data_IF_923220158440
#
_entry.id   IF_923220158440
#
_cell.length_a   1.000
_cell.length_b   1.000
_cell.length_c   1.000
_cell.angle_alpha   90.00
_cell.angle_beta   90.00
_cell.angle_gamma   90.00
#
_symmetry.space_group_name_H-M   'P 1'
#
loop_
_entity.id
_entity.type
_entity.pdbx_description
1 polymer ?
#
# COMPACT_ATOMS: atom_id res chain seq x y z
N UNK A 1 22.28 -53.65 -22.01
CA UNK A 1 21.72 -52.89 -20.76
C UNK A 1 21.75 -51.38 -20.96
N UNK A 2 21.06 -50.85 -21.65
CA UNK A 2 20.73 -49.36 -21.65
C UNK A 2 20.06 -48.62 -20.67
N UNK A 3 20.33 -47.87 -19.72
CA UNK A 3 19.27 -46.99 -18.87
C UNK A 3 19.30 -46.23 -19.54
N UNK A 4 17.85 -45.71 -19.84
CA UNK A 4 17.05 -44.91 -20.14
C UNK A 4 17.02 -43.53 -18.78
N UNK A 5 17.80 -42.68 -18.69
CA UNK A 5 17.05 -41.24 -17.84
C UNK A 5 16.08 -40.31 -17.86
N UNK A 6 14.99 -40.82 -17.39
CA UNK A 6 13.87 -40.15 -17.79
C UNK A 6 13.85 -38.28 -17.18
N UNK A 7 13.81 -37.62 -17.78
CA UNK A 7 14.32 -35.92 -17.29
C UNK A 7 12.75 -35.76 -17.12
N UNK A 8 12.51 -35.62 -15.79
CA UNK A 8 11.17 -34.54 -15.22
C UNK A 8 11.54 -33.12 -15.30
N UNK A 9 10.31 -33.23 -16.26
CA UNK A 9 10.05 -31.64 -16.92
C UNK A 9 9.61 -30.61 -15.64
N UNK A 10 10.40 -29.88 -15.39
CA UNK A 10 9.77 -28.94 -14.18
C UNK A 10 8.42 -27.86 -14.97
N UNK A 11 7.28 -28.38 -14.81
CA UNK A 11 6.28 -27.70 -15.16
C UNK A 11 6.40 -26.20 -14.33
N UNK A 12 6.56 -24.79 -14.99
CA UNK A 12 5.83 -23.60 -13.96
C UNK A 12 5.11 -23.26 -14.21
N UNK A 13 4.08 -23.76 -13.20
CA UNK A 13 3.00 -23.17 -13.21
C UNK A 13 2.62 -21.37 -12.77
N UNK A 14 2.47 -21.30 -14.00
CA UNK A 14 1.94 -19.68 -14.09
C UNK A 14 0.69 -19.36 -13.24
N UNK A 15 1.07 -18.86 -12.22
CA UNK A 15 -0.30 -18.47 -11.45
C UNK A 15 -0.46 -17.50 -11.86
N UNK A 16 -2.32 -17.69 -12.37
CA UNK A 16 -2.73 -17.03 -13.44
C UNK A 16 -3.02 -15.82 -12.16
N UNK A 17 -2.80 -14.86 -12.09
CA UNK A 17 -3.97 -13.88 -10.87
C UNK A 17 -5.16 -13.93 -11.07
N UNK A 18 -6.11 -14.42 -9.79
CA UNK A 18 -6.80 -14.46 -9.70
C UNK A 18 -7.88 -13.07 -9.67
N UNK A 19 -8.87 -12.20 -10.70
CA UNK A 19 -9.19 -11.61 -10.65
C UNK A 19 -9.70 -10.56 -9.34
N UNK A 20 -9.27 -9.53 -9.30
CA UNK A 20 -9.27 -8.42 -7.93
C UNK A 20 -8.40 -8.72 -7.03
N UNK A 21 -7.44 -9.82 -6.94
CA UNK A 21 -6.70 -9.69 -6.22
C UNK A 21 -5.14 -9.05 -6.12
N UNK A 22 -4.45 -8.56 -5.22
CA UNK A 22 -3.02 -8.23 -5.42
C UNK A 22 -2.11 -8.33 -3.80
N UNK A 23 -1.26 -9.33 -4.47
CA UNK A 23 0.09 -9.66 -3.54
C UNK A 23 1.19 -9.00 -2.94
N UNK A 24 1.15 -8.51 -1.99
CA UNK A 24 1.75 -7.54 -1.31
C UNK A 24 3.25 -8.56 -0.23
N UNK A 25 4.20 -8.45 -0.37
CA UNK A 25 5.16 -9.58 0.01
C UNK A 25 4.81 -10.86 0.84
N UNK A 26 3.96 -11.82 -0.25
CA UNK A 26 2.83 -12.82 0.34
C UNK A 26 1.77 -12.67 1.03
N UNK A 27 1.30 -11.89 1.30
CA UNK A 27 -0.28 -11.37 1.40
C UNK A 27 -1.09 -11.29 0.55
N UNK A 28 -1.90 -12.16 0.36
CA UNK A 28 -2.73 -11.82 -0.27
C UNK A 28 -4.03 -10.88 -0.01
N UNK A 29 -4.24 -9.56 -1.13
CA UNK A 29 -5.02 -8.96 -1.03
C UNK A 29 -6.57 -9.06 -1.73
N UNK A 30 -7.60 -9.33 -1.16
CA UNK A 30 -8.58 -9.46 -2.06
C UNK A 30 -9.62 -10.85 -1.81
N UNK A 31 -8.32 -11.42 -1.10
CA UNK A 31 -9.40 -13.10 -0.64
C UNK A 31 -9.19 -13.45 1.08
N UNK A 32 -10.23 -14.05 1.36
CA UNK A 32 -9.85 -14.75 2.89
C UNK A 32 -10.60 -13.32 3.76
N UNK A 33 -9.99 -13.02 5.15
CA UNK A 33 -10.49 -11.91 5.62
C UNK A 33 -10.04 -10.53 5.12
N UNK A 34 -10.09 -9.49 5.56
CA UNK A 34 -10.21 -7.97 5.96
C UNK A 34 -8.64 -8.58 6.12
N UNK A 35 -7.58 -7.59 5.80
CA UNK A 35 -6.01 -7.52 5.91
C UNK A 35 -6.14 -5.87 7.00
N UNK A 36 -5.67 -6.07 8.16
CA UNK A 36 -5.49 -5.13 8.51
C UNK A 36 -3.71 -4.45 8.28
N UNK A 37 -3.66 -3.61 8.05
CA UNK A 37 -2.26 -2.50 7.90
C UNK A 37 -2.11 -1.78 9.04
N UNK A 38 -0.99 -2.07 9.62
CA UNK A 38 -0.53 -0.68 10.87
C UNK A 38 0.54 -0.14 10.44
N UNK A 39 0.33 1.48 11.13
CA UNK A 39 1.63 2.30 10.51
C UNK A 39 2.68 1.85 11.65
N UNK A 40 3.63 2.34 11.50
CA UNK A 40 4.77 2.88 11.82
C UNK A 40 5.45 4.24 12.10
N UNK A 41 5.08 5.24 12.24
CA UNK A 41 5.39 6.57 12.32
C UNK A 41 6.87 6.70 13.11
N UNK A 42 7.31 6.44 13.00
CA UNK A 42 8.99 6.33 13.77
C UNK A 42 9.80 7.09 13.42
N UNK A 43 9.92 8.51 14.41
CA UNK A 43 11.41 9.29 14.18
C UNK A 43 13.04 8.33 14.19
N UNK A 44 13.10 7.72 14.86
CA UNK A 44 14.49 7.11 15.31
C UNK A 44 13.97 5.78 15.41
N UNK A 45 15.21 4.89 15.37
CA UNK A 45 15.65 3.49 15.11
C UNK A 45 14.67 2.97 16.78
N UNK A 46 15.11 3.44 17.33
CA UNK A 46 14.13 3.06 18.81
C UNK A 46 12.82 2.96 19.17
N UNK A 47 12.05 3.85 18.39
CA UNK A 47 10.97 3.81 17.92
C UNK A 47 10.22 2.62 17.10
N UNK A 48 11.15 2.73 16.13
CA UNK A 48 11.12 1.72 14.76
C UNK A 48 10.81 0.52 15.65
N UNK A 49 11.60 -0.05 16.45
CA UNK A 49 12.00 -1.29 16.97
C UNK A 49 10.81 -1.25 18.16
N UNK A 50 10.61 -0.09 18.86
CA UNK A 50 9.65 -0.30 19.69
C UNK A 50 7.98 -0.53 19.20
N UNK A 51 7.52 0.34 18.06
CA UNK A 51 6.73 0.24 17.14
C UNK A 51 6.18 -1.13 16.75
N UNK A 52 7.54 -1.66 16.29
CA UNK A 52 6.98 -3.34 15.58
C UNK A 52 7.09 -4.36 16.44
N UNK A 53 7.85 -4.07 17.70
CA UNK A 53 7.57 -5.01 18.61
C UNK A 53 6.20 -4.71 19.14
N UNK A 54 5.47 -3.83 19.51
CA UNK A 54 4.17 -3.72 19.87
C UNK A 54 3.08 -4.19 18.18
N UNK A 55 3.37 -4.07 17.45
CA UNK A 55 2.64 -4.92 16.15
C UNK A 55 2.83 -6.34 16.59
N UNK A 56 3.76 -6.94 16.72
CA UNK A 56 4.36 -8.36 16.58
C UNK A 56 3.30 -9.03 17.99
N UNK A 57 3.14 -8.35 19.22
CA UNK A 57 2.19 -8.76 20.02
C UNK A 57 0.91 -8.74 19.45
N UNK A 58 0.07 -7.59 19.14
CA UNK A 58 -0.97 -7.41 18.43
C UNK A 58 -1.14 -8.81 17.39
N UNK A 59 -0.39 -9.37 16.90
CA UNK A 59 -0.55 -10.38 16.19
C UNK A 59 -1.08 -12.22 16.50
N UNK A 60 -0.65 -12.08 17.90
CA UNK A 60 -0.86 -13.05 18.34
C UNK A 60 -1.72 -13.28 19.39
N UNK A 61 -2.45 -12.15 19.54
CA UNK A 61 -3.89 -11.93 20.86
C UNK A 61 -5.12 -12.20 20.07
N UNK A 62 -5.37 -11.95 18.79
CA UNK A 62 -6.31 -11.75 18.10
C UNK A 62 -7.05 -12.57 16.87
N UNK A 63 -8.05 -12.67 16.30
CA UNK A 63 -7.92 -13.59 15.39
C UNK A 63 -7.96 -12.27 13.92
N UNK A 64 -7.94 -10.91 14.05
CA UNK A 64 -7.57 -9.69 13.92
C UNK A 64 -6.23 -9.07 14.10
N UNK A 65 -4.87 -9.64 14.25
CA UNK A 65 -3.75 -9.36 14.10
C UNK A 65 -3.19 -8.53 12.58
N UNK A 66 -1.99 -8.08 12.76
CA UNK A 66 -1.92 -6.83 12.21
C UNK A 66 -1.11 -7.78 10.85
N UNK A 67 -1.13 -7.69 9.44
CA UNK A 67 -1.04 -8.27 8.44
C UNK A 67 0.00 -7.79 7.78
N UNK A 68 0.38 -6.60 7.55
CA UNK A 68 1.16 -5.36 6.86
C UNK A 68 1.88 -4.73 7.64
N UNK A 69 2.84 -4.58 7.64
CA UNK A 69 3.44 -2.96 8.08
C UNK A 69 3.46 -2.03 7.08
N UNK A 70 3.00 -0.54 7.57
CA UNK A 70 2.93 0.26 6.58
C UNK A 70 4.04 1.09 7.02
N UNK A 71 5.35 1.45 6.61
CA UNK A 71 6.28 1.75 6.90
C UNK A 71 6.05 3.46 6.61
N UNK A 72 6.13 4.25 7.20
CA UNK A 72 5.71 5.74 7.24
C UNK A 72 7.27 6.63 7.17
N UNK A 73 7.63 6.86 5.77
CA UNK A 73 8.83 7.28 5.69
C UNK A 73 8.91 8.76 5.79
N UNK A 74 7.55 9.14 5.60
CA UNK A 74 8.19 10.66 5.89
C UNK A 74 7.91 10.99 7.52
N UNK A 75 7.93 10.51 8.54
CA UNK A 75 8.35 10.54 9.79
C UNK A 75 9.97 10.36 10.00
N UNK A 76 10.47 9.83 9.41
CA UNK A 76 12.17 9.74 9.52
C UNK A 76 12.53 10.74 9.85
N UNK A 77 13.49 10.68 10.90
CA UNK A 77 14.61 11.78 11.00
C UNK A 77 15.58 12.07 9.84
N UNK A 78 15.70 13.90 9.39
CA UNK A 78 16.21 13.82 8.31
C UNK A 78 17.84 13.20 8.61
N UNK A 79 18.01 13.16 9.66
CA UNK A 79 19.35 12.42 9.80
C UNK A 79 19.60 11.16 9.27
N UNK A 80 18.97 10.50 9.68
CA UNK A 80 18.81 8.76 9.96
C UNK A 80 18.31 8.80 8.39
N UNK A 81 19.43 7.79 7.88
CA UNK A 81 19.39 7.15 6.24
C UNK A 81 18.12 6.20 5.87
N UNK A 82 17.24 6.14 5.07
CA UNK A 82 16.22 5.56 4.99
C UNK A 82 16.41 4.20 4.57
N UNK A 83 17.37 3.85 3.64
CA UNK A 83 17.52 2.48 3.99
C UNK A 83 18.09 1.86 5.31
N UNK A 84 18.81 1.94 5.85
CA UNK A 84 19.68 1.70 7.31
C UNK A 84 18.58 1.79 8.28
N UNK A 85 17.42 2.78 8.12
CA UNK A 85 16.09 2.13 8.83
C UNK A 85 15.04 1.61 8.29
N UNK A 86 14.79 0.84 7.05
CA UNK A 86 14.55 -0.22 6.37
C UNK A 86 15.35 -1.23 6.91
N UNK A 87 16.27 -1.38 6.67
CA UNK A 87 16.84 -2.11 7.14
C UNK A 87 16.70 -3.00 8.80
N UNK A 88 16.83 -2.03 9.43
CA UNK A 88 16.20 -1.98 10.99
C UNK A 88 14.99 -2.95 10.53
N UNK A 89 13.82 -1.98 10.10
CA UNK A 89 12.47 -2.18 10.29
C UNK A 89 12.14 -3.62 9.78
N UNK A 90 13.07 -4.69 9.17
CA UNK A 90 12.91 -5.17 8.13
C UNK A 90 13.07 -6.63 9.10
N UNK A 91 14.30 -6.28 9.72
CA UNK A 91 14.98 -7.36 11.00
C UNK A 91 14.25 -7.58 12.65
N UNK A 92 13.09 -6.95 12.63
CA UNK A 92 12.00 -6.34 13.10
C UNK A 92 11.12 -6.77 13.45
N UNK A 93 10.62 -6.79 12.42
CA UNK A 93 9.17 -7.13 11.45
C UNK A 93 9.11 -8.36 10.74
N UNK A 94 8.24 -9.81 11.61
CA UNK A 94 7.84 -10.83 10.31
C UNK A 94 6.98 -10.50 9.39
N UNK A 95 6.14 -9.49 9.25
CA UNK A 95 5.03 -8.86 8.22
C UNK A 95 5.70 -8.19 7.01
N UNK A 96 4.86 -8.37 6.12
CA UNK A 96 4.97 -7.56 4.83
C UNK A 96 5.26 -5.91 4.97
N UNK A 97 5.82 -5.58 4.64
CA UNK A 97 6.55 -4.06 4.37
C UNK A 97 5.61 -3.08 3.08
N UNK A 98 4.77 -2.41 3.35
CA UNK A 98 4.26 -1.30 2.49
C UNK A 98 5.05 0.08 3.24
N UNK A 99 5.85 0.24 1.81
CA UNK A 99 6.69 1.28 2.28
C UNK A 99 6.47 2.90 1.71
N UNK A 100 5.64 3.71 2.68
CA UNK A 100 5.07 5.25 1.91
C UNK A 100 5.81 6.41 2.46
N UNK A 101 5.93 7.24 1.63
CA UNK A 101 6.42 8.82 1.77
C UNK A 101 5.18 9.63 1.50
N UNK A 102 4.90 10.05 2.76
CA UNK A 102 3.64 11.12 2.79
C UNK A 102 4.25 12.48 2.21
N UNK A 103 3.52 13.18 1.05
CA UNK A 103 4.44 14.47 0.49
C UNK A 103 3.23 15.53 1.30
N UNK A 104 4.17 16.63 1.39
CA UNK A 104 2.87 17.80 1.72
C UNK A 104 1.92 18.20 1.58
N UNK A 105 1.67 17.94 -0.10
CA UNK A 105 0.38 17.72 -1.06
C UNK A 105 -0.65 17.47 -0.34
N UNK A 106 -0.25 15.97 0.69
CA UNK A 106 -1.29 14.96 0.85
C UNK A 106 -1.12 14.75 2.14
N UNK A 107 -1.04 15.73 2.88
CA UNK A 107 -0.99 15.74 4.21
C UNK A 107 0.32 14.80 5.09
N UNK A 108 1.46 15.25 4.38
CA UNK A 108 2.78 14.36 4.79
C UNK A 108 4.14 15.60 4.99
N UNK A 109 5.00 15.46 4.92
CA UNK A 109 6.10 15.93 4.49
C UNK A 109 6.75 16.21 3.11
N UNK A 110 7.32 17.70 2.81
CA UNK A 110 7.77 18.20 1.64
C UNK A 110 9.03 17.49 1.21
N UNK A 111 9.04 17.26 0.28
CA UNK A 111 10.19 16.26 -0.39
C UNK A 111 10.31 17.13 -2.31
N UNK A 112 11.40 16.71 -2.25
CA UNK A 112 11.40 17.71 -3.65
C UNK A 112 11.16 16.11 -4.96
N UNK A 113 10.88 16.41 -5.86
CA UNK A 113 10.33 15.79 -6.71
C UNK A 113 10.86 14.37 -7.23
N UNK A 114 12.42 14.34 -7.86
CA UNK A 114 13.66 14.18 -8.03
C UNK A 114 13.80 13.01 -6.88
N UNK A 115 13.64 13.76 -5.65
CA UNK A 115 14.40 12.75 -4.05
C UNK A 115 13.04 12.38 -4.21
N UNK A 116 11.87 12.22 -4.11
CA UNK A 116 10.63 11.11 -4.00
C UNK A 116 10.60 9.92 -4.91
N UNK A 117 11.02 10.51 -5.90
CA UNK A 117 11.15 8.87 -6.94
C UNK A 117 12.19 7.89 -6.59
N UNK A 118 13.62 9.22 -6.43
CA UNK A 118 14.60 8.48 -6.24
C UNK A 118 14.73 7.36 -4.82
N UNK A 119 14.40 7.71 -3.47
CA UNK A 119 13.92 7.41 -2.64
C UNK A 119 12.87 6.07 -2.65
N UNK A 120 11.29 6.10 -3.33
CA UNK A 120 11.10 4.94 -3.69
C UNK A 120 11.45 4.15 -4.40
N UNK A 121 12.34 4.38 -5.70
CA UNK A 121 13.13 3.62 -6.51
C UNK A 121 14.01 2.64 -5.58
N UNK A 122 15.18 3.57 -4.59
CA UNK A 122 15.88 2.69 -3.95
C UNK A 122 15.08 1.93 -2.70
N UNK A 123 14.36 2.02 -2.27
CA UNK A 123 13.45 1.55 -1.37
C UNK A 123 13.01 -0.24 -1.93
N UNK A 124 12.38 0.22 -3.42
CA UNK A 124 11.73 -1.16 -4.37
C UNK A 124 13.34 -1.71 -4.32
N UNK A 125 14.06 -1.09 -4.73
CA UNK A 125 15.37 -2.11 -5.05
C UNK A 125 15.68 -2.94 -3.75
N UNK A 126 15.53 -2.23 -2.77
CA UNK A 126 16.67 -2.84 -1.73
C UNK A 126 15.70 -4.29 -1.32
N UNK A 127 15.02 -4.90 -1.70
CA UNK A 127 14.78 -6.23 -1.79
C UNK A 127 14.22 -6.77 -0.46
N UNK A 128 13.22 -5.44 0.61
CA UNK A 128 13.13 -5.57 1.70
C UNK A 128 11.78 -5.04 1.98
N UNK A 129 10.95 -4.85 0.73
CA UNK A 129 9.00 -4.29 0.91
C UNK A 129 8.93 -5.12 0.07
N UNK A 130 7.87 -5.99 0.05
CA UNK A 130 6.73 -6.37 -0.44
C UNK A 130 5.87 -5.35 -1.10
N UNK A 131 5.79 -4.03 -1.15
CA UNK A 131 5.08 -3.17 -1.53
C UNK A 131 5.38 -1.94 -1.35
N UNK A 132 5.17 -0.46 -2.35
CA UNK A 132 5.38 0.29 -1.85
C UNK A 132 4.19 1.65 -2.24
N UNK A 133 3.88 2.73 -1.41
CA UNK A 133 2.76 3.22 -1.53
C UNK A 133 3.10 4.87 -3.01
N UNK A 134 2.75 5.06 -3.88
CA UNK A 134 2.81 5.85 -5.02
C UNK A 134 1.33 6.92 -5.55
N UNK A 135 1.54 8.03 -4.46
CA UNK A 135 0.78 9.08 -4.79
C UNK A 135 0.70 9.45 -6.09
N UNK A 136 -0.31 9.37 -6.93
CA UNK A 136 -1.05 8.85 -8.71
C UNK A 136 -1.08 9.73 -9.04
N UNK A 137 -1.52 11.13 -8.82
CA UNK A 137 -1.96 12.58 -9.21
C UNK A 137 -0.72 13.44 -9.42
N UNK A 138 0.92 12.87 -8.87
CA UNK A 138 1.96 13.54 -9.26
C UNK A 138 2.14 13.96 -10.92
N UNK A 139 3.38 14.34 -11.28
CA UNK A 139 3.54 14.51 -12.70
C UNK A 139 3.73 12.84 -12.76
N UNK A 140 3.18 12.84 -14.26
CA UNK A 140 2.46 11.64 -14.69
C UNK A 140 3.88 10.67 -15.01
N UNK A 141 5.11 11.31 -15.79
CA UNK A 141 6.04 10.27 -15.92
C UNK A 141 6.96 10.12 -14.87
N UNK A 142 6.95 10.50 -13.99
CA UNK A 142 7.41 10.18 -12.43
C UNK A 142 7.16 9.06 -12.05
N UNK A 143 5.40 9.45 -11.86
CA UNK A 143 4.58 8.08 -11.12
C UNK A 143 4.62 6.81 -12.04
N UNK A 144 4.66 6.97 -13.28
CA UNK A 144 5.55 5.58 -14.33
C UNK A 144 6.57 5.30 -14.26
N UNK A 145 7.13 6.39 -13.96
CA UNK A 145 8.84 5.77 -13.91
C UNK A 145 8.88 5.11 -12.58
N UNK A 146 8.23 5.20 -11.49
CA UNK A 146 8.40 4.49 -10.45
C UNK A 146 7.67 3.64 -10.32
N UNK A 147 6.53 3.15 -10.83
CA UNK A 147 5.60 2.17 -10.76
C UNK A 147 6.37 0.94 -11.67
N UNK A 148 7.11 1.50 -12.85
CA UNK A 148 7.92 0.36 -13.60
C UNK A 148 8.96 -0.11 -13.32
N UNK A 149 9.59 0.61 -12.45
CA UNK A 149 10.90 0.26 -11.78
C UNK A 149 10.73 -0.83 -10.56
N UNK A 150 9.37 -0.17 -9.68
CA UNK A 150 8.86 -0.76 -8.66
C UNK A 150 8.51 -2.64 -9.22
N UNK A 151 7.92 -2.59 -10.47
CA UNK A 151 7.55 -3.78 -11.02
C UNK A 151 8.54 -4.42 -11.37
N UNK A 152 9.62 -3.85 -11.85
CA UNK A 152 11.00 -4.65 -12.24
C UNK A 152 11.76 -4.99 -10.79
N UNK A 153 11.70 -4.67 -10.18
CA UNK A 153 11.98 -5.30 -8.95
C UNK A 153 11.12 -6.13 -7.94
N UNK A 154 10.29 -6.63 -8.77
CA UNK A 154 8.88 -7.24 -8.36
C UNK A 154 8.27 -6.92 -7.11
N UNK A 155 8.27 -5.72 -7.00
CA UNK A 155 7.41 -4.51 -5.84
C UNK A 155 6.10 -4.51 -5.89
N UNK A 156 5.13 -4.88 -5.45
CA UNK A 156 3.52 -4.42 -6.00
C UNK A 156 3.43 -2.67 -5.49
N UNK A 157 2.53 -2.08 -6.20
CA UNK A 157 2.56 -0.55 -6.35
C UNK A 157 0.53 -0.64 -5.76
N UNK A 158 0.63 0.02 -4.93
CA UNK A 158 -0.08 1.14 -4.11
C UNK A 158 -0.42 1.68 -5.10
N UNK A 159 -0.83 2.41 -5.81
CA UNK A 159 -1.40 4.07 -5.97
C UNK A 159 -2.48 4.45 -5.37
N UNK A 160 -2.30 5.69 -4.61
CA UNK A 160 -2.72 6.58 -3.54
C UNK A 160 -3.40 7.69 -3.82
N UNK A 161 -4.34 8.70 -2.96
CA UNK A 161 -4.87 9.82 -3.64
C UNK A 161 -5.14 10.03 -1.92
N UNK A 162 -5.68 11.33 -2.00
CA UNK A 162 -5.73 11.29 -0.23
C UNK A 162 -6.65 13.21 -0.50
N UNK A 163 -7.40 13.25 -0.17
CA UNK A 163 -8.28 14.49 0.25
C UNK A 163 -9.13 14.93 1.65
N UNK A 164 -7.85 15.88 2.19
CA UNK A 164 -8.68 16.05 3.66
C UNK A 164 -9.43 16.55 3.68
N UNK A 165 -10.38 17.63 2.64
CA UNK A 165 -11.34 18.45 3.08
C UNK A 165 -13.03 18.27 2.47
N UNK A 166 -13.14 17.39 1.82
CA UNK A 166 -13.68 16.60 0.73
C UNK A 166 -14.30 15.15 0.90
N UNK A 167 -15.27 14.53 0.33
CA UNK A 167 -15.53 13.49 -0.55
C UNK A 167 -15.83 13.70 -1.76
N UNK A 168 -15.27 13.18 -2.53
CA UNK A 168 -15.56 14.04 -4.38
C UNK A 168 -16.74 13.08 -4.53
N UNK A 169 -17.08 13.63 -5.89
CA UNK A 169 -18.46 12.95 -6.09
C UNK A 169 -18.09 11.72 -6.56
N UNK A 170 -19.10 10.58 -6.88
CA UNK A 170 -18.69 8.96 -7.45
C UNK A 170 -18.35 9.57 -8.48
N UNK A 171 -18.65 9.84 -9.43
CA UNK A 171 -17.89 9.76 -10.97
C UNK A 171 -16.22 10.29 -10.53
N UNK A 172 -16.25 11.16 -10.13
CA UNK A 172 -14.89 11.36 -9.58
C UNK A 172 -13.75 10.90 -8.75
N UNK A 173 -14.61 9.65 -8.20
CA UNK A 173 -13.59 8.81 -7.72
C UNK A 173 -13.24 7.39 -8.41
N UNK A 174 -14.51 7.61 -9.06
CA UNK A 174 -14.29 6.22 -10.12
C UNK A 174 -13.53 6.67 -11.80
N UNK A 175 -12.99 8.04 -11.68
CA UNK A 175 -12.37 8.66 -12.63
C UNK A 175 -10.60 8.74 -11.94
N UNK A 176 -10.45 8.82 -10.98
CA UNK A 176 -9.37 8.56 -10.08
C UNK A 176 -8.75 6.90 -10.23
N UNK A 177 -9.73 6.13 -9.61
CA UNK A 177 -9.40 4.69 -9.60
C UNK A 177 -9.01 4.57 -11.42
N UNK A 178 -9.81 4.87 -12.37
CA UNK A 178 -9.52 4.51 -13.52
C UNK A 178 -8.03 5.35 -14.24
N UNK A 179 -7.34 5.93 -13.59
CA UNK A 179 -6.65 6.66 -13.51
C UNK A 179 -5.03 6.20 -13.10
N UNK A 180 -5.76 5.51 -11.87
CA UNK A 180 -4.40 4.76 -11.04
C UNK A 180 -4.50 3.43 -11.50
N UNK A 181 -5.72 2.76 -12.22
CA UNK A 181 -5.75 1.67 -12.99
C UNK A 181 -4.72 1.39 -14.31
N UNK A 182 -5.50 2.52 -15.21
CA UNK A 182 -4.09 3.27 -16.03
C UNK A 182 -2.54 3.34 -16.21
N UNK A 183 -2.11 4.02 -14.72
CA UNK A 183 -0.81 3.72 -14.15
C UNK A 183 -0.11 2.55 -14.15
N UNK A 184 -0.78 1.66 -13.86
CA UNK A 184 -0.64 0.14 -14.09
C UNK A 184 -0.33 -0.17 -11.92
N UNK A 185 -1.28 0.62 -11.16
CA UNK A 185 -1.30 -0.19 -10.38
C UNK A 185 -1.68 -0.77 -10.12
N UNK A 186 -0.81 -1.87 -9.00
CA UNK A 186 -1.48 -3.47 -8.44
C UNK A 186 -2.57 -3.22 -7.38
N UNK A 187 -2.73 -1.68 -6.61
CA UNK A 187 -3.95 -1.53 -5.43
C UNK A 187 -4.23 -0.10 -5.84
N UNK A 188 -5.49 -0.08 -5.81
CA UNK A 188 -6.14 1.61 -5.69
C UNK A 188 -6.30 2.13 -4.50
N UNK A 189 -6.08 3.03 -4.17
CA UNK A 189 -6.30 3.94 -2.95
C UNK A 189 -6.69 4.80 -2.44
N UNK A 190 -7.69 5.43 -2.43
CA UNK A 190 -8.35 6.66 -2.00
C UNK A 190 -8.29 7.00 -0.60
N UNK A 191 -8.27 8.20 -0.05
CA UNK A 191 -8.57 8.55 1.20
C UNK A 191 -9.58 10.32 1.23
N UNK A 192 -10.04 10.21 1.81
CA UNK A 192 -11.16 11.28 1.77
C UNK A 192 -11.91 11.74 3.39
N UNK A 193 -12.43 12.98 3.16
CA UNK A 193 -12.89 13.23 4.68
C UNK A 193 -14.55 13.43 4.40
N UNK A 194 -15.23 12.32 4.78
CA UNK A 194 -16.81 12.53 4.65
C UNK A 194 -17.17 13.37 6.22
N UNK A 195 -18.10 14.22 5.50
CA UNK A 195 -18.37 15.17 6.68
C UNK A 195 -20.17 14.54 6.76
N UNK A 196 -21.02 13.76 5.81
CA UNK A 196 -22.01 13.21 6.07
C UNK A 196 -22.16 12.13 5.98
N UNK A 197 -23.11 10.93 6.50
CA UNK A 197 -23.69 9.47 6.32
C UNK A 197 -23.88 9.67 4.65
N UNK A 198 -24.06 10.60 3.95
CA UNK A 198 -24.49 10.41 2.83
C UNK A 198 -22.94 10.46 1.51
N UNK A 199 -22.46 10.91 1.98
CA UNK A 199 -20.62 10.63 1.99
C UNK A 199 -20.03 9.77 1.92
N UNK A 200 -20.36 8.89 3.01
CA UNK A 200 -20.23 7.52 3.05
C UNK A 200 -20.31 6.69 2.42
N UNK A 201 -22.07 7.13 1.99
CA UNK A 201 -22.79 5.89 0.69
C UNK A 201 -22.42 6.44 -0.50
N UNK A 202 -21.58 7.68 -0.93
CA UNK A 202 -21.01 7.83 -2.20
C UNK A 202 -19.72 7.12 -2.03
N UNK A 203 -19.29 7.12 -0.76
CA UNK A 203 -17.73 6.56 -0.81
C UNK A 203 -17.81 4.60 -0.99
N UNK A 204 -18.68 4.42 -0.35
CA UNK A 204 -19.08 2.40 -0.28
C UNK A 204 -19.11 2.34 -1.87
N UNK A 205 -20.20 2.88 -2.35
CA UNK A 205 -21.36 2.95 -3.83
C UNK A 205 -20.10 3.18 -4.91
N UNK A 206 -19.50 4.43 -4.69
CA UNK A 206 -18.10 4.15 -6.03
C UNK A 206 -17.47 2.98 -5.56
N UNK A 207 -16.67 2.70 -4.59
CA UNK A 207 -16.07 1.81 -4.16
C UNK A 207 -16.29 0.03 -4.50
N UNK A 208 -18.02 -0.03 -4.58
CA UNK A 208 -18.53 -1.35 -5.21
C UNK A 208 -18.32 -1.03 -6.62
N UNK A 209 -18.44 -0.21 -7.26
CA UNK A 209 -18.96 -0.02 -8.42
C UNK A 209 -17.25 -0.49 -8.90
N UNK A 210 -16.33 0.37 -8.46
CA UNK A 210 -15.17 0.42 -8.76
C UNK A 210 -14.30 -1.17 -9.09
N UNK A 211 -14.62 -1.85 -7.67
CA UNK A 211 -14.12 -3.43 -7.44
C UNK A 211 -14.74 -4.26 -8.47
N UNK A 212 -16.16 -3.74 -9.67
CA UNK A 212 -16.76 -4.38 -10.96
C UNK A 212 -16.07 -4.34 -12.08
N UNK A 213 -15.79 -2.76 -12.23
CA UNK A 213 -14.81 -1.97 -13.49
C UNK A 213 -13.63 -2.50 -13.38
N UNK A 214 -12.55 -2.57 -12.55
CA UNK A 214 -11.11 -2.91 -12.56
C UNK A 214 -11.17 -3.98 -11.79
N UNK A 215 -9.98 -4.62 -12.55
CA UNK A 215 -9.15 -6.08 -12.03
C UNK A 215 -8.23 -6.06 -11.02
N UNK A 216 -8.16 -4.83 -10.52
CA UNK A 216 -7.53 -4.37 -9.24
C UNK A 216 -8.14 -4.42 -7.91
N UNK A 217 -7.32 -4.12 -6.71
CA UNK A 217 -8.17 -3.84 -5.44
C UNK A 217 -8.33 -2.45 -5.43
N UNK A 218 -9.56 -1.84 -4.88
CA UNK A 218 -9.52 -0.81 -4.61
C UNK A 218 -9.79 -0.67 -3.13
N UNK A 219 -8.91 0.52 -2.59
CA UNK A 219 -9.87 0.77 -0.38
C UNK A 219 -10.19 1.69 -0.48
N UNK A 220 -10.98 1.87 0.28
CA UNK A 220 -11.16 2.73 1.01
C UNK A 220 -10.73 3.64 2.30
N UNK A 221 -9.75 4.65 2.92
CA UNK A 221 -9.96 4.99 4.33
C UNK A 221 -10.73 6.31 4.64
N UNK A 222 -11.04 6.52 5.42
CA UNK A 222 -11.21 7.22 6.48
C UNK A 222 -10.95 8.40 6.56
N UNK A 223 -10.92 9.66 6.77
CA UNK A 223 -10.04 10.19 7.79
C UNK A 223 -11.16 11.09 8.68
N UNK A 224 -10.83 11.35 10.26
CA UNK A 224 -11.03 11.91 10.90
C UNK A 224 -12.23 11.62 12.00
N UNK A 225 -12.45 12.48 13.38
CA UNK A 225 -13.14 11.88 14.41
C UNK A 225 -14.98 11.72 14.15
N UNK A 226 -15.21 12.13 12.88
CA UNK A 226 -16.59 11.90 12.21
C UNK A 226 -17.03 10.25 12.09
N UNK A 227 -16.07 9.68 11.13
CA UNK A 227 -16.01 8.48 11.12
C UNK A 227 -16.01 7.54 12.24
N UNK A 228 -15.37 7.61 13.47
CA UNK A 228 -15.53 6.54 14.37
C UNK A 228 -16.92 6.91 14.61
N UNK A 229 -17.50 8.30 14.66
CA UNK A 229 -18.78 7.79 15.37
C UNK A 229 -19.93 7.68 14.28
N UNK A 230 -19.60 8.14 12.64
CA UNK A 230 -20.55 7.06 12.07
C UNK A 230 -20.56 5.41 12.11
N UNK A 231 -19.21 5.04 11.83
CA UNK A 231 -19.02 3.54 11.60
C UNK A 231 -19.35 2.81 13.03
N UNK A 232 -19.59 3.76 14.62
CA UNK A 232 -20.48 2.74 15.37
C UNK A 232 -21.97 3.21 15.62
N UNK A 233 -22.39 4.13 14.50
CA UNK A 233 -24.05 4.13 14.68
C UNK A 233 -24.60 2.97 13.38
N UNK A 234 -23.45 2.05 12.66
CA UNK A 234 -23.97 1.62 11.46
C UNK A 234 -23.69 0.17 12.28
#
# INVERSE_FOLDING_TARGET
>A
MSSSASSAGKSSVSSGSVKGTAALGGVVLGEGRTKVIVPVTAETFDEIAGQTASIAKLGGQTASGADIVEWRMDFLSPSIDALTALERLADSADLPILATFRTADEGGKAIEASAYRDLLLAVARSGKVGAIDVEAFRDESTVREIIDGAHEAGVAVVASYHDFHATPAAEEILARFGAMDAAGADVLKLACMPASVDDLLVLLSATHQASRIFDRRAFIFQHGPSCESICKRI
#
